data_IF_527434659726
#
_entry.id   IF_527434659726
#
_cell.length_a   1.000
_cell.length_b   1.000
_cell.length_c   1.000
_cell.angle_alpha   90.00
_cell.angle_beta   90.00
_cell.angle_gamma   90.00
#
_symmetry.space_group_name_H-M   'P 1'
#
loop_
_entity.id
_entity.type
_entity.pdbx_description
1 polymer ?
#
# COMPACT_ATOMS: atom_id res chain seq x y z
N UNK A 1 15.06 24.00 11.89
CA UNK A 1 15.43 23.40 13.72
C UNK A 1 14.05 23.56 14.68
N UNK A 2 13.14 24.61 14.35
CA UNK A 2 11.91 24.35 15.32
C UNK A 2 10.76 23.67 14.88
N UNK A 3 10.69 23.10 13.63
CA UNK A 3 9.64 22.03 13.45
C UNK A 3 10.26 20.30 13.69
N UNK A 4 11.33 20.49 13.85
CA UNK A 4 11.94 19.08 14.14
C UNK A 4 11.85 19.12 15.50
N UNK A 5 12.21 20.24 16.62
CA UNK A 5 11.85 19.61 18.00
C UNK A 5 10.52 19.57 18.13
N UNK A 6 9.30 20.61 17.83
CA UNK A 6 8.22 20.37 17.72
C UNK A 6 7.52 18.73 17.24
N UNK A 7 8.07 18.44 15.90
CA UNK A 7 7.51 17.13 15.75
C UNK A 7 8.19 15.64 16.36
N UNK A 8 9.32 16.08 16.87
CA UNK A 8 9.96 14.91 17.96
C UNK A 8 8.87 14.89 19.59
N UNK A 9 9.02 16.42 19.89
CA UNK A 9 7.90 16.47 21.40
C UNK A 9 6.30 15.78 20.89
N UNK A 10 5.99 16.08 19.72
CA UNK A 10 4.66 15.03 19.35
C UNK A 10 4.67 14.12 19.63
N UNK A 11 5.37 13.15 19.00
CA UNK A 11 5.63 11.64 19.00
C UNK A 11 6.08 11.16 20.46
N UNK A 12 6.57 12.18 21.21
CA UNK A 12 7.07 11.39 22.50
C UNK A 12 5.93 12.01 23.43
N UNK A 13 5.06 12.64 23.65
CA UNK A 13 3.50 12.59 24.03
C UNK A 13 2.99 11.40 23.88
N UNK A 14 2.60 11.02 22.79
CA UNK A 14 1.71 10.46 22.18
C UNK A 14 2.19 8.89 22.88
N UNK A 15 3.96 8.45 22.35
CA UNK A 15 4.12 7.54 22.95
C UNK A 15 4.42 7.38 24.27
N UNK A 16 3.92 8.18 25.44
CA UNK A 16 4.30 8.27 26.54
C UNK A 16 2.75 8.35 27.12
N UNK A 17 1.81 8.47 26.31
CA UNK A 17 0.27 8.04 26.76
C UNK A 17 0.06 9.43 27.23
N UNK A 18 0.06 10.55 26.94
CA UNK A 18 -0.40 11.81 27.08
C UNK A 18 -1.47 12.21 27.12
N UNK A 19 -2.19 12.72 27.60
CA UNK A 19 -3.43 13.28 27.21
C UNK A 19 -4.34 13.95 25.94
N UNK A 20 -5.08 13.89 25.47
CA UNK A 20 -5.40 13.67 24.06
C UNK A 20 -5.36 15.15 23.97
N UNK A 21 -5.83 15.95 24.50
CA UNK A 21 -6.07 17.21 24.68
C UNK A 21 -4.10 17.98 23.84
N UNK A 22 -3.67 17.48 25.19
CA UNK A 22 -2.18 17.67 24.65
C UNK A 22 -1.36 17.17 23.67
N UNK A 23 -1.79 16.37 23.08
CA UNK A 23 -1.23 15.86 21.61
C UNK A 23 -1.97 16.22 20.88
N UNK A 24 -3.20 16.76 20.60
CA UNK A 24 -4.28 17.63 19.48
C UNK A 24 -3.15 19.40 19.80
N UNK A 25 -3.20 19.92 20.54
CA UNK A 25 -2.64 20.93 20.39
C UNK A 25 -1.51 21.09 19.96
N UNK A 26 -0.50 19.96 20.45
CA UNK A 26 0.89 19.99 19.90
C UNK A 26 0.85 19.25 18.15
N UNK A 27 -0.08 19.02 17.85
CA UNK A 27 -0.34 18.71 16.60
C UNK A 27 -0.92 19.82 15.94
N UNK A 28 -1.59 20.61 16.76
CA UNK A 28 -2.23 21.83 15.25
C UNK A 28 -0.94 22.85 15.61
N UNK A 29 0.21 22.91 16.38
CA UNK A 29 1.23 23.60 16.61
C UNK A 29 1.97 22.48 15.43
N UNK A 30 2.57 21.72 15.47
CA UNK A 30 2.89 20.61 14.40
C UNK A 30 2.38 21.45 13.01
N UNK A 31 0.90 21.42 12.71
CA UNK A 31 0.70 21.44 11.58
C UNK A 31 0.65 22.76 10.67
N UNK A 32 0.72 24.31 12.07
CA UNK A 32 0.87 25.50 11.82
C UNK A 32 2.14 25.65 10.92
N UNK A 33 3.43 25.06 11.98
CA UNK A 33 4.45 24.74 11.62
C UNK A 33 5.30 23.92 9.89
N UNK A 34 3.94 23.13 9.56
CA UNK A 34 4.48 22.15 8.27
C UNK A 34 3.92 22.23 7.74
N UNK A 35 4.20 23.69 6.92
CA UNK A 35 3.16 24.15 5.27
C UNK A 35 3.60 23.04 4.26
N UNK A 36 3.48 23.79 3.19
CA UNK A 36 3.47 23.40 1.87
C UNK A 36 5.05 22.74 1.42
N UNK A 37 6.02 24.37 2.01
CA UNK A 37 7.26 24.77 1.31
C UNK A 37 7.99 23.82 2.23
N UNK A 38 7.47 23.31 3.34
CA UNK A 38 8.46 22.40 4.44
C UNK A 38 8.35 21.11 4.34
N UNK A 39 7.27 21.09 3.40
CA UNK A 39 6.49 19.69 3.14
C UNK A 39 7.52 18.97 2.09
N UNK A 40 7.72 20.42 1.17
CA UNK A 40 8.53 19.71 -0.09
C UNK A 40 10.01 20.14 0.24
N UNK A 41 10.14 20.02 1.22
CA UNK A 41 11.70 20.46 1.54
C UNK A 41 12.72 19.22 2.00
N UNK A 42 13.67 18.98 1.61
CA UNK A 42 13.96 17.69 1.98
C UNK A 42 14.83 17.74 2.92
N UNK A 43 15.37 18.53 3.87
CA UNK A 43 16.14 19.16 4.46
C UNK A 43 15.05 18.87 6.23
N UNK A 44 13.34 19.06 6.16
CA UNK A 44 12.78 18.79 6.75
C UNK A 44 12.84 17.45 7.62
N UNK A 45 13.01 16.37 6.90
CA UNK A 45 13.66 14.49 6.94
C UNK A 45 14.69 14.25 7.05
N UNK A 46 15.83 15.68 7.68
CA UNK A 46 17.02 14.53 7.74
C UNK A 46 16.92 14.26 8.72
N UNK A 47 16.46 14.52 10.04
CA UNK A 47 16.15 14.47 11.51
C UNK A 47 15.63 12.50 11.72
N UNK A 48 15.10 12.19 10.78
CA UNK A 48 14.83 10.75 10.53
C UNK A 48 15.85 9.95 10.15
N UNK A 49 17.11 10.30 9.40
CA UNK A 49 17.79 9.68 8.92
C UNK A 49 19.05 9.14 9.71
N UNK A 50 19.44 9.26 10.95
CA UNK A 50 20.55 9.40 11.46
C UNK A 50 21.02 8.24 12.55
N UNK A 51 22.13 7.97 12.96
CA UNK A 51 22.65 6.79 13.68
C UNK A 51 22.56 5.48 13.43
N UNK A 52 22.90 5.13 12.05
CA UNK A 52 23.21 3.68 11.70
C UNK A 52 24.70 3.67 10.58
N UNK A 53 25.76 3.25 11.27
CA UNK A 53 26.70 3.04 9.97
C UNK A 53 25.88 2.26 8.68
N UNK A 54 26.42 2.44 7.38
CA UNK A 54 26.37 1.98 6.48
C UNK A 54 26.29 0.76 6.48
N UNK A 55 26.93 0.24 7.37
CA UNK A 55 27.93 -1.11 8.09
C UNK A 55 26.33 -1.92 8.52
N UNK A 56 26.00 -1.47 9.86
CA UNK A 56 24.81 -1.71 10.37
C UNK A 56 23.46 -2.27 9.30
N UNK A 57 23.24 -0.91 8.56
CA UNK A 57 22.22 -1.56 7.76
C UNK A 57 22.13 -3.07 6.87
N UNK A 58 23.52 -3.12 6.15
CA UNK A 58 23.65 -4.90 5.68
C UNK A 58 23.78 -5.85 6.30
N UNK A 59 24.16 -5.44 7.53
CA UNK A 59 24.14 -7.11 8.64
C UNK A 59 22.76 -7.57 9.69
N UNK A 60 22.10 -6.75 9.19
CA UNK A 60 20.61 -6.95 9.90
C UNK A 60 19.95 -8.21 9.20
N UNK A 61 19.93 -8.71 10.05
CA UNK A 61 18.94 -10.40 9.80
C UNK A 61 17.94 -10.17 10.51
N UNK A 62 16.36 -9.68 10.15
CA UNK A 62 15.04 -9.67 10.80
C UNK A 62 14.69 -10.84 11.24
N UNK A 63 15.27 -12.03 11.47
CA UNK A 63 14.69 -13.49 11.97
C UNK A 63 15.33 -13.34 13.68
N UNK A 64 16.47 -12.55 13.49
CA UNK A 64 17.22 -12.10 14.64
C UNK A 64 16.48 -11.85 16.29
N UNK A 65 15.26 -11.09 15.92
CA UNK A 65 14.34 -10.74 17.18
C UNK A 65 14.73 -9.62 18.11
N UNK A 66 15.88 -8.94 17.59
CA UNK A 66 16.76 -7.63 19.03
C UNK A 66 15.65 -6.31 18.35
N UNK A 67 14.42 -6.09 18.28
CA UNK A 67 13.67 -4.85 18.26
C UNK A 67 14.56 -3.69 19.36
N UNK A 68 15.48 -3.85 20.11
CA UNK A 68 15.61 -2.92 21.15
C UNK A 68 16.70 -2.07 20.84
N UNK A 69 17.48 -2.70 19.62
CA UNK A 69 18.43 -1.71 18.77
C UNK A 69 17.90 -0.07 18.08
N UNK A 70 16.66 -0.10 17.62
CA UNK A 70 15.92 0.89 17.21
C UNK A 70 14.89 1.39 18.26
N UNK A 71 14.99 1.09 19.11
CA UNK A 71 14.22 2.08 20.12
C UNK A 71 13.93 3.53 19.96
N UNK A 72 15.35 3.94 20.21
CA UNK A 72 15.35 5.48 20.08
C UNK A 72 15.47 6.26 19.06
N UNK A 73 15.58 5.52 17.51
CA UNK A 73 15.88 6.10 16.32
C UNK A 73 14.23 6.80 16.00
N UNK A 74 14.43 7.92 15.84
CA UNK A 74 13.44 9.10 15.26
C UNK A 74 12.41 8.27 15.03
N UNK A 75 13.03 7.29 13.45
CA UNK A 75 11.85 6.90 12.42
C UNK A 75 10.96 5.72 12.98
N UNK A 76 11.91 4.72 13.51
CA UNK A 76 11.24 3.69 14.79
C UNK A 76 10.40 4.50 15.46
N UNK A 77 10.54 4.97 16.40
CA UNK A 77 9.52 6.01 17.00
C UNK A 77 8.27 6.22 16.31
N UNK A 78 8.58 7.28 15.23
CA UNK A 78 7.64 7.67 14.58
C UNK A 78 6.04 6.85 13.87
N UNK A 79 7.02 5.54 13.37
CA UNK A 79 6.23 4.73 12.96
C UNK A 79 5.18 3.97 14.22
N UNK A 80 6.32 3.85 15.75
CA UNK A 80 5.21 3.41 16.60
C UNK A 80 3.49 4.39 16.96
N UNK A 81 4.70 6.13 16.84
CA UNK A 81 3.16 6.61 16.61
C UNK A 81 2.10 6.87 16.01
N UNK A 82 2.44 6.62 15.02
CA UNK A 82 1.34 6.14 13.78
C UNK A 82 0.29 4.79 14.57
N UNK A 83 0.65 4.14 14.73
CA UNK A 83 0.79 2.61 15.33
C UNK A 83 -0.49 2.74 16.26
N UNK A 84 0.09 3.61 17.68
CA UNK A 84 -0.63 3.74 18.64
C UNK A 84 -1.62 4.98 18.61
N UNK A 85 -1.61 6.12 17.99
CA UNK A 85 -2.30 7.34 17.92
C UNK A 85 -3.77 6.52 17.07
N UNK A 86 -4.48 7.48 17.98
CA UNK A 86 -5.89 7.12 17.64
C UNK A 86 -6.95 8.62 17.51
N UNK A 87 -5.86 9.84 17.30
CA UNK A 87 -6.54 10.83 17.10
C UNK A 87 -6.71 11.04 15.22
N UNK A 88 -7.48 11.31 14.38
CA UNK A 88 -7.49 11.33 13.11
C UNK A 88 -6.58 12.14 12.43
N UNK A 89 -6.57 13.43 12.73
CA UNK A 89 -5.87 14.27 12.64
C UNK A 89 -4.20 14.30 12.88
N UNK A 90 -4.13 13.55 13.94
CA UNK A 90 -2.70 13.60 14.60
C UNK A 90 -2.18 12.37 13.96
N UNK A 91 -2.96 11.47 13.68
CA UNK A 91 -2.22 10.45 12.94
C UNK A 91 -2.05 10.52 11.52
N UNK A 92 -3.01 11.65 10.91
CA UNK A 92 -2.68 12.08 8.76
C UNK A 92 -1.88 12.63 9.02
N UNK A 93 -1.46 14.15 9.95
CA UNK A 93 0.03 14.69 9.92
C UNK A 93 1.50 13.75 10.26
N UNK A 94 1.10 12.20 11.10
CA UNK A 94 2.40 11.96 11.23
C UNK A 94 2.38 11.24 9.89
N UNK A 95 1.23 10.70 9.66
CA UNK A 95 1.27 9.89 7.78
C UNK A 95 2.10 10.90 7.15
N UNK A 96 1.85 12.07 6.69
CA UNK A 96 2.20 13.18 6.06
C UNK A 96 3.05 13.36 6.15
N UNK A 97 4.03 13.10 7.18
CA UNK A 97 5.24 13.10 7.69
C UNK A 97 5.97 12.04 7.14
N UNK A 98 5.83 11.17 7.59
CA UNK A 98 6.01 9.66 6.78
C UNK A 98 6.64 9.72 5.34
N UNK A 99 5.41 9.66 4.62
CA UNK A 99 5.21 10.00 2.98
C UNK A 99 6.62 11.14 2.33
N UNK A 100 6.14 12.25 3.18
CA UNK A 100 7.07 13.62 2.65
C UNK A 100 8.58 12.95 2.89
N UNK A 101 8.55 12.10 3.84
CA UNK A 101 9.64 11.28 4.38
C UNK A 101 10.69 10.53 2.80
N UNK A 102 9.79 9.46 2.89
CA UNK A 102 9.96 8.59 1.87
C UNK A 102 9.88 9.43 0.26
N UNK A 103 9.01 10.42 0.07
CA UNK A 103 8.78 10.67 -1.19
C UNK A 103 9.86 11.75 -1.81
N UNK A 104 10.43 13.10 -0.77
CA UNK A 104 10.83 14.09 -0.68
C UNK A 104 12.48 14.40 -0.87
N UNK A 105 13.02 13.02 -0.27
CA UNK A 105 14.22 13.19 0.25
C UNK A 105 14.94 13.12 -1.22
N UNK A 106 14.99 13.52 -2.03
CA UNK A 106 16.01 13.17 -3.25
C UNK A 106 16.33 12.45 -4.44
N UNK A 107 16.92 11.40 -5.08
CA UNK A 107 16.62 10.54 -6.26
C UNK A 107 15.53 9.47 -5.81
N UNK A 108 15.56 8.60 -6.84
CA UNK A 108 14.13 7.65 -6.50
C UNK A 108 15.47 5.98 -5.84
N UNK A 109 16.60 6.03 -6.16
CA UNK A 109 17.44 5.18 -5.67
C UNK A 109 17.35 4.94 -4.37
N UNK A 110 17.35 6.78 -3.73
CA UNK A 110 17.43 7.06 -2.31
C UNK A 110 16.07 6.79 -1.56
N UNK A 111 14.65 6.78 -2.14
CA UNK A 111 13.43 6.38 -2.37
C UNK A 111 13.65 5.03 -1.84
N UNK A 112 14.04 4.19 -2.62
CA UNK A 112 13.70 2.57 -2.29
C UNK A 112 14.80 2.15 -0.86
N UNK A 113 15.96 2.80 -0.66
CA UNK A 113 16.97 2.89 0.38
C UNK A 113 15.69 3.51 1.64
N UNK A 114 15.43 4.24 1.78
CA UNK A 114 14.06 4.92 2.98
C UNK A 114 13.21 3.80 2.95
N UNK A 115 12.17 3.20 1.97
CA UNK A 115 11.08 2.20 1.91
C UNK A 115 12.03 0.79 2.97
N UNK A 116 13.01 0.37 2.02
CA UNK A 116 13.88 -0.70 2.89
C UNK A 116 14.37 -0.18 4.52
N UNK A 117 14.38 1.13 5.12
CA UNK A 117 14.67 1.42 6.07
C UNK A 117 13.35 0.88 6.97
N UNK A 118 11.93 1.35 6.58
CA UNK A 118 10.84 0.98 7.25
C UNK A 118 11.13 -0.15 7.06
N UNK A 119 11.30 -0.95 6.27
CA UNK A 119 10.70 -2.43 6.57
C UNK A 119 11.77 -3.30 7.31
N UNK A 120 13.01 -2.89 7.51
CA UNK A 120 13.76 -3.37 8.78
C UNK A 120 13.59 -2.53 9.89
N UNK A 121 12.89 -1.97 10.18
CA UNK A 121 12.17 -1.28 11.37
C UNK A 121 10.78 -2.06 12.05
N UNK A 122 10.61 -3.13 10.88
CA UNK A 122 9.12 -3.62 11.14
C UNK A 122 8.00 -2.29 10.98
N UNK A 123 7.99 -1.26 10.45
CA UNK A 123 7.34 -0.12 10.16
C UNK A 123 6.01 -0.67 8.62
N UNK A 124 5.93 -1.77 8.71
CA UNK A 124 5.27 -2.25 7.68
C UNK A 124 3.85 -2.92 8.45
N UNK A 125 4.67 -3.41 9.65
CA UNK A 125 3.23 -4.00 10.36
C UNK A 125 2.37 -3.04 11.02
N UNK A 126 3.76 -1.76 11.27
CA UNK A 126 3.28 -0.57 12.25
C UNK A 126 2.01 0.01 11.24
N UNK A 127 2.09 0.33 10.19
CA UNK A 127 1.29 0.99 9.32
C UNK A 127 0.03 -0.11 8.93
N UNK A 128 0.45 -1.77 8.96
CA UNK A 128 -0.84 -2.44 8.55
C UNK A 128 -1.56 -2.16 9.96
N UNK A 129 -1.70 -2.34 10.72
CA UNK A 129 -1.99 -2.27 12.30
C UNK A 129 -2.73 -0.82 12.47
N UNK A 130 -2.23 0.14 12.00
CA UNK A 130 -2.92 1.75 11.88
C UNK A 130 -4.18 1.12 11.02
N UNK A 131 -3.56 0.95 9.61
CA UNK A 131 -5.15 0.58 9.11
C UNK A 131 -6.02 0.13 9.02
N UNK A 132 -5.61 -0.94 9.34
CA UNK A 132 -7.30 -1.96 10.08
C UNK A 132 -7.80 -1.58 11.06
N UNK A 133 -7.26 -0.55 11.89
CA UNK A 133 -7.69 0.36 12.69
C UNK A 133 -8.67 1.13 12.48
N UNK A 134 -8.41 2.13 11.53
CA UNK A 134 -9.33 3.46 10.88
C UNK A 134 -9.94 2.13 9.67
N UNK A 135 -9.66 1.39 8.99
CA UNK A 135 -10.16 1.07 8.07
C UNK A 135 -11.81 0.66 8.72
N UNK A 136 -11.91 -0.40 9.41
CA UNK A 136 -12.81 -0.76 10.21
C UNK A 136 -14.09 0.10 10.58
N UNK A 137 -13.36 1.47 10.78
CA UNK A 137 -14.26 2.27 11.51
C UNK A 137 -15.14 3.32 10.06
N UNK A 138 -16.18 2.58 9.52
CA UNK A 138 -16.97 3.16 8.82
C UNK A 138 -17.90 5.07 8.84
N UNK A 139 -17.05 5.38 9.71
CA UNK A 139 -17.27 6.56 10.09
C UNK A 139 -16.16 7.54 9.86
N UNK A 140 -14.95 7.13 9.21
CA UNK A 140 -14.20 7.66 9.20
C UNK A 140 -14.00 8.70 8.19
N UNK A 141 -13.53 10.21 8.11
CA UNK A 141 -13.07 10.63 6.49
C UNK A 141 -12.20 10.16 6.17
N UNK A 142 -12.26 9.66 4.38
CA UNK A 142 -11.48 8.48 4.04
C UNK A 142 -9.68 9.33 4.01
N UNK A 143 -9.36 10.18 4.29
CA UNK A 143 -7.91 11.11 4.29
C UNK A 143 -6.90 10.01 4.89
N UNK A 144 -7.49 9.36 6.24
CA UNK A 144 -6.28 8.86 6.54
C UNK A 144 -6.21 7.66 6.43
N UNK A 145 -7.06 6.84 5.50
CA UNK A 145 -7.33 5.61 5.24
C UNK A 145 -6.34 5.75 3.72
N UNK A 146 -6.63 6.94 2.81
CA UNK A 146 -6.22 6.97 2.05
C UNK A 146 -4.69 7.22 1.69
N UNK A 147 -3.96 8.00 2.93
CA UNK A 147 -2.55 8.25 3.10
C UNK A 147 -1.78 6.68 3.30
N UNK A 148 -2.44 6.06 4.64
CA UNK A 148 -1.91 4.58 5.23
C UNK A 148 -1.89 3.68 3.20
N UNK A 149 -3.18 4.16 2.78
CA UNK A 149 -2.98 2.92 1.58
C UNK A 149 -1.99 3.32 0.73
N UNK A 150 -1.63 4.67 0.13
CA UNK A 150 -1.05 4.87 -0.49
C UNK A 150 0.65 4.74 -0.33
N UNK A 151 1.14 4.80 1.31
CA UNK A 151 1.89 4.67 2.05
C UNK A 151 2.13 2.67 1.44
N UNK A 152 1.55 2.50 2.28
CA UNK A 152 1.26 0.44 2.36
C UNK A 152 1.90 0.16 0.55
N UNK A 153 0.99 0.61 -0.46
CA UNK A 153 1.13 0.56 -1.78
C UNK A 153 2.62 0.72 -2.39
N UNK A 154 3.25 1.79 -1.99
CA UNK A 154 4.68 2.31 -2.22
C UNK A 154 5.29 0.89 -1.19
N UNK A 155 5.21 0.55 -0.09
CA UNK A 155 6.03 -0.63 0.70
C UNK A 155 5.79 -1.35 0.06
N UNK A 156 4.91 -1.79 -0.31
CA UNK A 156 4.48 -2.90 -1.21
C UNK A 156 5.10 -3.55 -2.84
N UNK A 157 5.54 -2.61 -3.61
CA UNK A 157 6.29 -3.11 -4.64
C UNK A 157 7.43 -3.13 -4.59
N UNK A 158 8.04 -3.69 -3.46
CA UNK A 158 9.12 -4.33 -2.97
C UNK A 158 8.74 -5.78 -2.54
N UNK A 159 9.16 -6.62 -3.16
CA UNK A 159 9.04 -8.23 -2.86
C UNK A 159 8.95 -8.59 -1.49
N UNK A 160 10.02 -7.90 -1.11
CA UNK A 160 10.46 -8.73 0.68
C UNK A 160 8.87 -7.75 1.37
N UNK A 161 7.84 -6.83 1.44
CA UNK A 161 7.12 -6.67 1.44
C UNK A 161 5.69 -7.02 0.92
N UNK A 162 5.48 -7.11 -0.22
CA UNK A 162 4.64 -8.34 -0.54
C UNK A 162 4.17 -9.46 0.16
N UNK A 163 5.45 -10.06 0.32
CA UNK A 163 5.41 -11.30 1.66
C UNK A 163 5.08 -10.88 2.74
N UNK A 164 5.84 -9.86 3.48
CA UNK A 164 5.14 -9.56 4.81
C UNK A 164 3.18 -9.20 4.83
N UNK A 165 3.23 -8.49 3.81
CA UNK A 165 1.69 -8.54 3.73
C UNK A 165 0.60 -9.54 3.58
N UNK A 166 1.33 -11.05 2.73
CA UNK A 166 0.39 -11.52 2.88
C UNK A 166 1.00 -13.26 3.74
N UNK A 167 1.53 -12.37 4.77
CA UNK A 167 1.69 -13.23 6.27
C UNK A 167 0.95 -12.76 6.80
N UNK A 168 0.07 -11.83 6.96
CA UNK A 168 -1.06 -11.45 8.06
C UNK A 168 -2.13 -11.78 7.31
N UNK A 169 -2.38 -13.13 7.71
CA UNK A 169 -4.01 -13.01 7.63
C UNK A 169 -5.04 -12.65 7.89
N UNK A 170 -5.29 -11.61 8.73
CA UNK A 170 -5.66 -10.61 9.35
C UNK A 170 -5.96 -9.68 8.39
N UNK A 171 -4.92 -9.58 7.61
CA UNK A 171 -4.86 -8.09 6.83
C UNK A 171 -5.57 -8.41 5.40
N UNK A 172 -4.67 -9.84 4.81
CA UNK A 172 -5.40 -10.26 3.64
C UNK A 172 -6.98 -10.62 3.71
N UNK A 173 -7.34 -11.21 4.69
CA UNK A 173 -8.83 -11.67 4.99
C UNK A 173 -9.85 -10.26 5.05
N UNK A 174 -9.32 -9.26 5.84
CA UNK A 174 -9.90 -7.84 5.47
C UNK A 174 -9.81 -7.05 4.42
N UNK A 175 -9.19 -7.33 3.55
CA UNK A 175 -9.00 -6.86 2.53
C UNK A 175 -9.98 -7.36 1.51
N UNK A 176 -9.70 -8.84 1.12
CA UNK A 176 -10.87 -9.19 0.54
C UNK A 176 -12.12 -9.07 0.66
N UNK A 177 -12.74 -9.06 2.50
CA UNK A 177 -13.72 -9.04 2.58
C UNK A 177 -14.49 -7.36 2.41
N UNK A 178 -13.65 -6.25 2.58
CA UNK A 178 -14.19 -5.22 1.97
C UNK A 178 -14.17 -5.18 0.94
N UNK A 179 -13.33 -5.97 -0.12
CA UNK A 179 -13.09 -5.83 -1.60
C UNK A 179 -14.61 -6.20 -1.91
N UNK A 180 -15.05 -7.37 -1.75
CA UNK A 180 -16.50 -7.89 -1.98
C UNK A 180 -17.24 -7.42 -1.21
N UNK A 181 -17.42 -6.69 -0.08
CA UNK A 181 -18.51 -6.00 0.66
C UNK A 181 -19.95 -5.00 -0.29
N UNK A 182 -18.98 -4.37 -1.16
CA UNK A 182 -19.70 -3.83 -1.89
C UNK A 182 -20.76 -2.50 -1.69
N UNK A 183 -20.10 -2.43 -0.04
CA UNK A 183 -20.64 -0.96 0.07
C UNK A 183 -19.61 0.42 0.19
N UNK A 184 -18.22 -0.23 -0.30
CA UNK A 184 -17.37 1.04 -0.67
C UNK A 184 -17.02 1.65 -1.38
N UNK A 185 -16.61 3.00 -1.65
CA UNK A 185 -16.20 3.84 -2.93
C UNK A 185 -15.62 3.29 -3.61
N UNK A 186 -15.79 2.93 -4.89
CA UNK A 186 -14.88 2.10 -6.26
C UNK A 186 -13.75 3.05 -5.98
N UNK A 187 -12.81 4.08 -5.79
CA UNK A 187 -11.63 4.56 -4.97
C UNK A 187 -11.19 4.07 -4.70
N UNK A 188 -11.64 3.33 -3.07
CA UNK A 188 -10.85 2.95 -2.37
C UNK A 188 -11.28 1.82 -2.58
N UNK A 189 -11.48 0.85 -3.59
CA UNK A 189 -11.66 -0.74 -4.10
C UNK A 189 -10.71 -0.98 -4.95
N UNK A 190 -10.23 0.26 -5.67
CA UNK A 190 -9.21 0.59 -6.42
C UNK A 190 -7.73 0.60 -5.96
N UNK A 191 -8.01 1.39 -4.93
CA UNK A 191 -6.56 1.08 -4.63
C UNK A 191 -6.52 -0.17 -3.36
N UNK A 192 -7.13 -0.61 -3.02
CA UNK A 192 -7.67 -2.16 -2.37
C UNK A 192 -7.09 -2.93 -2.93
N UNK A 193 -7.77 -3.23 -4.43
CA UNK A 193 -7.32 -3.87 -5.53
C UNK A 193 -5.33 -4.06 -6.02
N UNK A 194 -5.25 -2.46 -5.96
CA UNK A 194 -3.79 -2.25 -6.30
C UNK A 194 -2.99 -3.12 -5.23
N UNK A 195 -3.33 -3.17 -3.86
CA UNK A 195 -2.36 -3.79 -2.76
C UNK A 195 -2.44 -5.45 -3.29
N UNK A 196 -3.63 -5.68 -3.18
CA UNK A 196 -3.99 -7.18 -3.59
C UNK A 196 -2.82 -7.65 -4.84
N UNK A 197 -2.97 -6.84 -5.73
CA UNK A 197 -2.56 -6.79 -7.31
C UNK A 197 -0.62 -7.43 -6.53
N UNK A 198 -0.27 -6.31 -5.94
CA UNK A 198 1.72 -6.54 -5.23
C UNK A 198 1.29 -7.62 -4.45
N UNK A 199 0.57 -8.23 -3.54
CA UNK A 199 0.28 -8.90 -2.77
C UNK A 199 0.78 -10.52 -3.68
N UNK A 200 0.09 -10.84 -4.58
CA UNK A 200 -0.11 -11.94 -5.38
C UNK A 200 1.36 -11.69 -6.27
N UNK A 201 1.55 -10.57 -7.24
CA UNK A 201 2.19 -10.54 -8.33
C UNK A 201 4.00 -10.98 -7.66
N UNK A 202 3.95 -10.74 -6.13
CA UNK A 202 5.25 -11.72 -5.78
C UNK A 202 5.47 -12.90 -5.25
N UNK A 203 4.18 -13.70 -5.13
CA UNK A 203 4.33 -14.72 -5.18
C UNK A 203 5.15 -15.89 -4.17
N UNK A 204 4.44 -16.02 -2.78
CA UNK A 204 4.78 -16.71 -1.45
C UNK A 204 4.09 -17.52 -1.41
N UNK A 205 4.41 -19.13 -1.08
CA UNK A 205 3.81 -20.06 -1.29
C UNK A 205 2.53 -20.08 0.39
N UNK A 206 3.43 -19.55 1.42
CA UNK A 206 2.00 -19.13 2.43
C UNK A 206 1.08 -18.35 1.76
N UNK A 207 1.22 -17.33 1.70
CA UNK A 207 0.39 -16.49 0.53
C UNK A 207 -0.31 -17.06 -0.34
N UNK A 208 -0.33 -17.84 -0.81
CA UNK A 208 -0.66 -18.23 -1.79
C UNK A 208 -1.37 -19.24 -1.97
N UNK A 209 -1.17 -20.09 -0.49
CA UNK A 209 -2.38 -20.93 -0.17
C UNK A 209 -3.32 -20.33 0.66
N UNK A 210 -3.04 -19.28 1.40
CA UNK A 210 -4.18 -18.20 2.23
C UNK A 210 -5.04 -17.82 1.00
N UNK A 211 -4.42 -17.46 -0.29
CA UNK A 211 -5.37 -16.91 -1.17
C UNK A 211 -6.38 -17.72 -1.94
N UNK A 212 -5.89 -18.80 -1.52
CA UNK A 212 -6.55 -20.14 -2.60
C UNK A 212 -7.49 -20.66 -1.06
N UNK A 213 -7.18 -20.43 -0.16
CA UNK A 213 -8.34 -20.79 0.61
C UNK A 213 -9.48 -19.95 1.36
N UNK A 214 -9.24 -18.96 0.11
CA UNK A 214 -10.34 -17.67 0.31
C UNK A 214 -11.26 -17.38 -0.80
N UNK A 215 -10.82 -18.53 -2.03
CA UNK A 215 -11.19 -18.59 -3.22
C UNK A 215 -10.92 -17.08 -4.39
N UNK A 216 -9.41 -17.17 -3.84
CA UNK A 216 -8.80 -15.40 -4.86
C UNK A 216 -9.76 -15.61 -6.23
N UNK A 217 -9.92 -16.89 -7.01
CA UNK A 217 -10.17 -16.76 -8.49
C UNK A 217 -11.28 -16.27 -8.83
N UNK A 218 -12.31 -16.98 -7.89
CA UNK A 218 -13.56 -16.90 -7.66
C UNK A 218 -13.57 -15.08 -7.63
N UNK A 219 -13.55 -14.89 -6.64
CA UNK A 219 -13.34 -13.18 -5.54
C UNK A 219 -12.91 -12.36 -7.02
N UNK A 220 -11.58 -12.50 -7.92
CA UNK A 220 -11.27 -11.71 -8.70
C UNK A 220 -12.14 -11.50 -9.84
N UNK A 221 -12.69 -12.62 -10.57
CA UNK A 221 -13.65 -12.89 -11.66
C UNK A 221 -14.94 -12.03 -10.90
N UNK A 222 -15.90 -12.39 -10.19
CA UNK A 222 -16.87 -11.18 -9.71
C UNK A 222 -16.46 -10.17 -9.72
N UNK A 223 -15.50 -9.27 -9.18
CA UNK A 223 -15.48 -7.82 -8.83
C UNK A 223 -14.90 -7.71 -10.15
N UNK A 224 -14.65 -8.44 -11.31
CA UNK A 224 -14.46 -7.66 -12.56
C UNK A 224 -15.81 -7.87 -13.30
N UNK A 225 -16.46 -8.67 -13.31
CA UNK A 225 -17.89 -8.61 -13.77
C UNK A 225 -18.35 -7.33 -13.12
N UNK A 226 -18.51 -7.12 -12.13
CA UNK A 226 -19.44 -6.15 -11.49
C UNK A 226 -18.82 -4.70 -12.00
N UNK A 227 -17.61 -4.64 -12.01
CA UNK A 227 -17.01 -3.34 -12.44
C UNK A 227 -16.72 -2.92 -13.62
N UNK A 228 -16.68 -4.24 -14.72
CA UNK A 228 -16.53 -3.97 -16.02
C UNK A 228 -17.63 -3.68 -16.55
N UNK A 229 -18.90 -3.33 -15.91
CA UNK A 229 -20.45 -2.86 -16.60
C UNK A 229 -19.94 -1.77 -16.57
N UNK A 230 -19.66 -1.38 -15.47
CA UNK A 230 -19.51 0.32 -14.81
C UNK A 230 -18.18 1.19 -15.29
N UNK A 231 -17.49 -0.03 -16.07
CA UNK A 231 -15.75 1.03 -16.30
C UNK A 231 -15.96 2.29 -16.69
N UNK A 232 -16.80 2.98 -17.69
CA UNK A 232 -17.39 3.85 -17.90
C UNK A 232 -17.87 5.30 -17.06
N UNK A 233 -18.56 4.64 -16.21
CA UNK A 233 -18.87 5.57 -14.74
C UNK A 233 -18.10 6.18 -14.13
N UNK A 234 -16.75 5.63 -13.56
CA UNK A 234 -15.89 6.44 -13.13
C UNK A 234 -14.30 5.56 -13.14
N UNK A 235 -13.17 6.34 -13.49
CA UNK A 235 -12.03 5.89 -13.72
C UNK A 235 -11.31 4.65 -12.87
N UNK A 236 -11.78 4.76 -11.93
CA UNK A 236 -11.93 3.66 -10.38
C UNK A 236 -12.37 2.18 -11.10
N UNK A 237 -13.59 2.30 -11.70
CA UNK A 237 -14.10 1.21 -12.25
C UNK A 237 -12.73 0.34 -12.85
N UNK A 238 -12.15 1.32 -13.79
CA UNK A 238 -11.69 0.83 -15.03
C UNK A 238 -10.12 0.40 -14.27
N UNK A 239 -9.71 0.90 -12.91
CA UNK A 239 -8.76 0.66 -12.53
C UNK A 239 -9.01 -0.79 -11.36
N UNK A 240 -9.85 -1.06 -11.20
CA UNK A 240 -10.35 -2.27 -10.60
C UNK A 240 -9.93 -3.47 -11.56
N UNK A 241 -10.87 -3.10 -12.54
CA UNK A 241 -10.95 -3.81 -14.20
C UNK A 241 -9.46 -4.71 -14.16
N UNK A 242 -8.46 -3.91 -14.29
CA UNK A 242 -6.80 -3.95 -15.08
C UNK A 242 -5.93 -4.47 -13.96
N UNK A 243 -6.38 -3.72 -12.68
CA UNK A 243 -5.85 -4.89 -11.16
C UNK A 243 -6.40 -6.48 -11.19
N UNK A 244 -7.66 -6.48 -11.37
CA UNK A 244 -8.06 -7.88 -11.39
C UNK A 244 -7.71 -8.78 -12.29
N UNK A 245 -7.72 -8.37 -13.76
CA UNK A 245 -7.55 -8.74 -14.92
C UNK A 245 -5.64 -9.24 -14.56
N UNK A 246 -5.31 -8.40 -13.89
CA UNK A 246 -3.33 -8.23 -14.15
C UNK A 246 -3.24 -9.28 -13.27
N UNK A 247 -4.06 -9.24 -11.91
CA UNK A 247 -3.77 -10.21 -10.53
C UNK A 247 -4.05 -11.90 -11.27
N UNK A 248 -5.19 -12.00 -11.89
CA UNK A 248 -5.78 -13.34 -12.51
C UNK A 248 -4.50 -14.03 -13.42
N UNK A 249 -4.64 -12.95 -14.46
CA UNK A 249 -3.01 -13.18 -15.22
C UNK A 249 -1.57 -13.95 -14.38
N UNK A 250 -1.33 -13.26 -13.40
CA UNK A 250 -0.14 -13.51 -12.50
C UNK A 250 -1.08 -14.90 -11.43
N UNK A 251 -1.72 -15.28 -11.55
CA UNK A 251 -2.35 -16.55 -10.49
C UNK A 251 -2.23 -17.22 -11.65
N UNK A 252 -2.95 -17.43 -12.83
CA UNK A 252 -2.72 -18.17 -13.85
C UNK A 252 -1.05 -18.92 -14.51
N UNK A 253 -0.10 -18.19 -14.02
CA UNK A 253 0.91 -19.05 -14.41
C UNK A 253 0.79 -19.76 -13.67
N UNK A 254 0.27 -20.23 -12.71
CA UNK A 254 0.33 -21.31 -11.52
C UNK A 254 -0.71 -22.74 -12.53
N UNK A 255 0.21 -23.35 -12.26
CA UNK A 255 -0.92 -25.31 -13.03
C UNK A 255 -1.33 -25.20 -12.83
N UNK A 256 -2.24 -25.34 -11.08
CA UNK A 256 -3.54 -25.39 -10.44
C UNK A 256 -4.51 -24.54 -10.62
N UNK A 257 -3.98 -23.12 -11.21
CA UNK A 257 -5.03 -22.00 -10.85
C UNK A 257 -5.17 -22.13 -13.21
N UNK A 258 -4.52 -22.42 -13.97
CA UNK A 258 -4.13 -22.78 -15.20
C UNK A 258 -5.63 -23.71 -15.48
N UNK A 259 -5.99 -24.03 -14.73
CA UNK A 259 -6.71 -25.64 -15.34
C UNK A 259 -8.28 -24.80 -14.41
N UNK A 260 -8.43 -24.04 -13.84
CA UNK A 260 -9.34 -23.65 -13.27
C UNK A 260 -10.07 -22.78 -14.39
N UNK A 261 -8.98 -21.72 -15.23
CA UNK A 261 -9.23 -20.70 -15.80
C UNK A 261 -9.79 -21.51 -17.18
N UNK A 262 -9.02 -22.82 -17.45
CA UNK A 262 -9.57 -23.67 -18.98
C UNK A 262 -10.73 -24.37 -19.03
N UNK A 263 -11.28 -24.47 -17.73
CA UNK A 263 -12.22 -25.44 -16.85
C UNK A 263 -13.86 -23.99 -16.83
N UNK A 264 -13.40 -23.33 -16.27
CA UNK A 264 -14.59 -22.24 -16.37
C UNK A 264 -14.52 -21.25 -18.30
N UNK A 265 -13.92 -21.89 -19.00
CA UNK A 265 -14.17 -20.81 -20.22
C UNK A 265 -13.67 -19.33 -20.52
N UNK A 266 -12.98 -19.39 -19.34
CA UNK A 266 -12.93 -17.42 -19.04
C UNK A 266 -11.72 -17.40 -19.71
N UNK A 267 -11.03 -18.23 -20.46
CA UNK A 267 -9.64 -18.09 -21.06
C UNK A 267 -10.03 -16.89 -21.67
N UNK A 268 -10.75 -17.01 -23.04
CA UNK A 268 -10.87 -15.88 -24.24
C UNK A 268 -11.68 -14.99 -23.72
N UNK A 269 -13.11 -14.85 -22.88
CA UNK A 269 -13.23 -13.53 -22.20
C UNK A 269 -12.05 -12.61 -21.66
N UNK A 270 -11.05 -13.30 -20.89
CA UNK A 270 -10.38 -13.00 -20.54
C UNK A 270 -9.09 -11.85 -21.18
N UNK A 271 -9.24 -12.97 -22.68
CA UNK A 271 -8.37 -11.93 -23.51
C UNK A 271 -9.39 -11.01 -24.39
N UNK A 272 -10.34 -11.54 -24.62
CA UNK A 272 -11.27 -9.98 -25.09
C UNK A 272 -11.70 -8.99 -23.98
N UNK A 273 -11.82 -9.21 -22.98
CA UNK A 273 -11.92 -8.24 -21.51
C UNK A 273 -10.35 -7.31 -21.63
N UNK A 274 -9.43 -8.19 -21.45
CA UNK A 274 -7.91 -7.17 -21.89
C UNK A 274 -7.61 -6.08 -22.88
N UNK A 275 -8.24 -6.61 -24.20
CA UNK A 275 -7.84 -6.08 -25.11
C UNK A 275 -8.98 -4.78 -24.86
N UNK A 276 -9.71 -5.03 -24.32
CA UNK A 276 -10.74 -3.76 -24.26
C UNK A 276 -10.57 -2.65 -23.00
N UNK A 277 -10.01 -3.36 -22.07
CA UNK A 277 -9.67 -2.18 -21.06
C UNK A 277 -7.98 -1.73 -21.51
N UNK A 278 -7.35 -2.30 -22.21
CA UNK A 278 -5.89 -1.51 -22.66
C UNK A 278 -6.62 -0.71 -23.37
N UNK A 279 -7.02 -0.12 -24.85
CA UNK A 279 -7.90 0.55 -25.09
C UNK A 279 -8.72 2.11 -24.37
N UNK A 280 -9.71 1.34 -23.36
CA UNK A 280 -9.77 1.92 -22.95
C UNK A 280 -9.25 3.02 -21.46
N UNK A 281 -7.96 2.06 -21.24
CA UNK A 281 -7.03 3.07 -20.46
C UNK A 281 -6.49 4.19 -21.38
N UNK A 282 -6.21 4.01 -22.61
CA UNK A 282 -5.26 4.21 -23.23
C UNK A 282 -6.23 5.99 -23.26
N UNK A 283 -7.63 5.84 -23.58
CA UNK A 283 -8.72 7.34 -23.42
C UNK A 283 -8.90 7.76 -22.51
N UNK A 284 -8.38 7.28 -21.20
CA UNK A 284 -8.94 7.81 -19.71
C UNK A 284 -8.06 8.33 -18.82
N UNK A 285 -8.61 9.46 -18.79
CA UNK A 285 -7.31 10.49 -18.27
C UNK A 285 -7.22 10.41 -16.24
N UNK A 286 -6.30 10.94 -15.71
CA UNK A 286 -6.21 10.91 -14.19
C UNK A 286 -6.33 9.46 -13.81
N UNK A 287 -6.11 8.28 -14.33
CA UNK A 287 -5.59 6.76 -13.99
C UNK A 287 -4.36 6.84 -12.76
N UNK A 288 -4.12 6.07 -12.33
CA UNK A 288 -2.70 5.41 -11.79
C UNK A 288 -1.88 5.41 -12.48
N UNK A 289 -0.26 5.90 -12.28
CA UNK A 289 0.71 5.53 -13.48
C UNK A 289 0.45 3.75 -13.53
N UNK A 290 0.57 3.03 -12.61
CA UNK A 290 0.69 1.28 -12.61
C UNK A 290 -0.50 0.79 -13.60
N UNK A 291 -1.63 1.24 -13.28
CA UNK A 291 -2.80 1.15 -14.46
C UNK A 291 -2.21 1.67 -15.99
N UNK A 292 -1.79 2.85 -15.82
CA UNK A 292 -1.32 3.29 -17.84
C UNK A 292 -0.08 2.07 -18.08
N UNK A 293 0.82 2.11 -17.09
CA UNK A 293 1.88 1.02 -17.31
C UNK A 293 1.45 -0.31 -18.21
N UNK A 294 0.37 -0.74 -16.86
CA UNK A 294 -0.62 -2.27 -17.30
C UNK A 294 -0.94 -2.46 -18.71
N UNK A 295 -1.42 -1.20 -18.84
CA UNK A 295 -2.32 -0.88 -20.32
C UNK A 295 -1.49 -1.31 -21.49
N UNK A 296 -0.03 -0.86 -21.59
CA UNK A 296 1.27 -0.78 -22.24
C UNK A 296 2.18 -2.32 -22.36
N UNK A 297 2.41 -2.71 -20.96
CA UNK A 297 3.19 -4.39 -20.84
C UNK A 297 2.14 -5.20 -21.92
N UNK A 298 0.64 -4.85 -20.85
CA UNK A 298 -0.25 -6.05 -21.70
C UNK A 298 -0.47 -6.13 -22.81
N UNK A 299 -0.36 -4.65 -23.65
CA UNK A 299 -0.38 -4.85 -25.27
C UNK A 299 0.68 -5.98 -25.69
N UNK A 300 1.93 -5.15 -25.33
CA UNK A 300 2.98 -5.64 -25.91
C UNK A 300 3.06 -7.07 -25.63
N UNK A 301 2.41 -7.63 -24.48
CA UNK A 301 2.42 -9.16 -24.03
C UNK A 301 1.62 -10.21 -25.00
N UNK A 302 0.19 -9.30 -25.52
CA UNK A 302 -0.85 -9.77 -26.13
C UNK A 302 -0.16 -9.85 -27.52
N UNK A 303 0.43 -9.08 -28.37
CA UNK A 303 0.77 -8.38 -29.53
C UNK A 303 1.81 -9.73 -29.96
N UNK A 304 2.49 -10.11 -28.83
CA UNK A 304 3.58 -10.88 -29.06
C UNK A 304 3.52 -12.22 -28.54
N UNK A 305 2.22 -12.73 -28.62
CA UNK A 305 1.99 -13.90 -28.17
C UNK A 305 2.63 -14.46 -27.05
N UNK A 306 2.94 -13.60 -26.06
CA UNK A 306 3.73 -14.05 -24.58
C UNK A 306 2.40 -14.21 -23.50
N UNK A 307 1.38 -14.11 -23.90
CA UNK A 307 0.07 -14.51 -23.08
C UNK A 307 -0.03 -15.49 -23.64
N UNK A 308 0.63 -16.38 -23.70
CA UNK A 308 0.00 -17.99 -23.77
C UNK A 308 -0.05 -18.59 -22.21
N UNK A 309 -1.62 -18.47 -21.95
CA UNK A 309 -2.28 -19.14 -20.39
C UNK A 309 -1.71 -20.43 -20.71
#
# INVERSE_FOLDING_TARGET
MKITKSILHLINLILKGANAQKVREQAELVAKLYDESLEKNPVTYRFLLKNASADDYLRFDPLSGTNSRFSNEPLFRLLKAIEVCRDEFTTLLLCRILMGFVTQCGSSASEVVRQKLIIRMDGTNSLIRCFLSYFRLAAVEGSVVDILTSLLIMLAQQARNARMFGKSEKFVTGILAAIVDGAMDASVVARLMEMLFFIIKFRNRAIMSLLESQSIFSVLLRVFDEHFQQRFVAPAHLEICAFAVTSLSNLARLRCHREHLVSADAQKVFQSAMLIICKDVESVENLSPLTTSFAVEFQVKVVSGLLSF
#
